data_IF_695523282336
#
_entry.id   IF_695523282336
#
_cell.length_a   1.000
_cell.length_b   1.000
_cell.length_c   1.000
_cell.angle_alpha   90.00
_cell.angle_beta   90.00
_cell.angle_gamma   90.00
#
_symmetry.space_group_name_H-M   'P 1'
#
loop_
_entity.id
_entity.type
_entity.pdbx_description
1 polymer ?
#
# COMPACT_ATOMS: atom_id res chain seq x y z
N UNK A 1 -23.60 -19.06 24.98
CA UNK A 1 -23.17 -19.95 23.66
C UNK A 1 -22.11 -18.98 23.41
N UNK A 2 -21.72 -17.54 21.94
CA UNK A 2 -20.50 -17.09 21.99
C UNK A 2 -19.56 -17.80 22.09
N UNK A 3 -19.15 -17.16 24.01
CA UNK A 3 -18.06 -17.09 24.67
C UNK A 3 -17.44 -18.32 24.82
N UNK A 4 -17.86 -19.10 24.57
CA UNK A 4 -17.34 -20.75 25.08
C UNK A 4 -16.35 -21.26 23.79
N UNK A 5 -17.20 -20.82 22.50
CA UNK A 5 -16.60 -21.01 20.92
C UNK A 5 -15.39 -20.32 21.20
N UNK A 6 -15.69 -19.13 21.05
CA UNK A 6 -14.61 -17.88 21.13
C UNK A 6 -13.05 -18.46 22.00
N UNK A 7 -13.36 -19.08 23.07
CA UNK A 7 -12.39 -19.89 23.79
C UNK A 7 -11.63 -20.81 23.38
N UNK A 8 -12.62 -21.81 23.17
CA UNK A 8 -12.15 -22.97 22.45
C UNK A 8 -11.37 -22.63 21.43
N UNK A 9 -11.59 -21.73 20.38
CA UNK A 9 -10.91 -21.44 19.24
C UNK A 9 -9.54 -20.57 19.53
N UNK A 10 -9.57 -19.65 20.71
CA UNK A 10 -8.35 -18.99 21.18
C UNK A 10 -7.41 -20.12 22.09
N UNK A 11 -8.19 -21.14 22.20
CA UNK A 11 -6.99 -21.98 23.12
C UNK A 11 -6.83 -22.62 22.17
N UNK A 12 -7.37 -23.43 20.95
CA UNK A 12 -6.18 -24.29 19.60
C UNK A 12 -5.44 -23.78 19.04
N UNK A 13 -5.45 -22.67 18.91
CA UNK A 13 -4.75 -21.69 18.24
C UNK A 13 -3.53 -21.18 19.45
N UNK A 14 -3.33 -20.99 20.30
CA UNK A 14 -2.17 -20.51 21.38
C UNK A 14 -1.69 -21.86 21.69
N UNK A 15 -2.33 -23.06 21.59
CA UNK A 15 -1.78 -24.20 21.97
C UNK A 15 -0.81 -24.83 20.57
N UNK A 16 -0.63 -24.13 19.48
CA UNK A 16 -0.33 -24.07 18.32
C UNK A 16 0.87 -23.02 18.19
N UNK A 17 0.71 -22.10 19.46
CA UNK A 17 2.24 -21.21 18.90
C UNK A 17 3.69 -21.80 19.50
N UNK A 18 4.38 -21.89 19.03
CA UNK A 18 6.09 -22.01 19.31
C UNK A 18 6.43 -21.40 20.68
N UNK A 19 5.78 -20.24 20.90
CA UNK A 19 6.80 -19.49 22.05
C UNK A 19 5.27 -18.44 22.66
N UNK A 20 4.72 -19.31 23.25
CA UNK A 20 3.43 -18.37 23.67
C UNK A 20 3.81 -17.80 25.07
N UNK A 21 3.56 -16.69 25.00
CA UNK A 21 3.90 -15.51 26.34
C UNK A 21 3.17 -16.16 27.80
N UNK A 22 3.67 -15.80 29.00
CA UNK A 22 3.47 -16.05 30.32
C UNK A 22 1.97 -15.89 30.54
N UNK A 23 1.35 -14.93 30.12
CA UNK A 23 0.22 -14.98 30.26
C UNK A 23 -1.05 -15.90 30.02
N UNK A 24 -0.41 -16.30 28.31
CA UNK A 24 -0.95 -17.20 27.66
C UNK A 24 -0.49 -18.14 27.93
N UNK A 25 0.29 -19.21 28.66
CA UNK A 25 0.71 -19.99 29.05
C UNK A 25 -0.13 -20.26 30.52
N UNK A 26 -0.37 -19.78 31.64
CA UNK A 26 -1.06 -19.33 32.55
C UNK A 26 -2.84 -19.51 32.31
N UNK A 27 -3.16 -18.90 31.09
CA UNK A 27 -4.33 -19.06 30.43
C UNK A 27 -4.49 -20.14 30.43
N UNK A 28 -3.84 -21.11 29.24
CA UNK A 28 -3.93 -22.46 28.94
C UNK A 28 -3.78 -23.52 30.04
N UNK A 29 -2.88 -23.42 31.43
CA UNK A 29 -3.09 -23.85 32.48
C UNK A 29 -4.53 -24.18 33.14
N UNK A 30 -4.92 -22.85 33.63
CA UNK A 30 -6.29 -22.85 34.19
C UNK A 30 -7.59 -23.40 33.31
N UNK A 31 -7.14 -23.54 31.81
CA UNK A 31 -8.43 -23.73 31.26
C UNK A 31 -8.23 -25.21 30.96
N UNK A 32 -7.03 -26.19 31.22
CA UNK A 32 -6.91 -27.67 31.14
C UNK A 32 -7.17 -28.14 32.54
N UNK A 33 -7.02 -27.27 34.13
CA UNK A 33 -7.32 -27.45 35.35
C UNK A 33 -8.61 -28.10 35.15
N UNK A 34 -9.00 -29.37 35.99
CA UNK A 34 -10.14 -30.08 36.03
C UNK A 34 -10.92 -29.56 37.18
N UNK A 35 -10.22 -29.45 38.51
CA UNK A 35 -10.60 -29.33 39.82
C UNK A 35 -10.55 -27.39 39.62
N UNK A 36 -11.06 -26.46 39.37
CA UNK A 36 -10.98 -25.24 39.68
C UNK A 36 -11.44 -24.48 40.63
N UNK A 37 -10.73 -23.79 40.93
CA UNK A 37 -11.47 -22.77 42.31
C UNK A 37 -12.14 -21.43 42.27
N UNK A 38 -12.93 -21.04 42.89
CA UNK A 38 -13.10 -19.80 42.50
C UNK A 38 -12.45 -18.65 42.40
N UNK A 39 -10.81 -18.97 42.68
CA UNK A 39 -10.06 -17.55 42.35
C UNK A 39 -9.48 -18.16 41.03
N UNK A 40 -9.43 -19.76 40.52
CA UNK A 40 -8.61 -19.71 39.32
C UNK A 40 -10.09 -19.02 38.34
N UNK A 41 -11.28 -19.12 38.56
CA UNK A 41 -12.11 -18.82 37.76
C UNK A 41 -12.02 -17.24 37.16
N UNK A 42 -11.99 -16.60 38.30
CA UNK A 42 -11.63 -15.04 38.02
C UNK A 42 -10.57 -14.59 37.39
N UNK A 43 -9.11 -15.85 37.70
CA UNK A 43 -8.08 -15.41 36.93
C UNK A 43 -8.24 -15.60 35.47
N UNK A 44 -9.05 -16.73 35.06
CA UNK A 44 -9.69 -17.19 33.97
C UNK A 44 -10.53 -16.25 33.30
N UNK A 45 -11.27 -15.76 33.88
CA UNK A 45 -11.26 -14.65 33.98
C UNK A 45 -11.39 -13.28 33.01
N UNK A 46 -10.20 -12.43 33.87
CA UNK A 46 -9.24 -11.37 33.25
C UNK A 46 -8.43 -11.82 32.52
N UNK A 47 -7.27 -13.38 32.33
CA UNK A 47 -6.99 -13.50 31.59
C UNK A 47 -7.37 -13.41 30.09
N UNK A 48 -8.49 -13.90 29.62
CA UNK A 48 -9.52 -14.15 28.33
C UNK A 48 -10.33 -12.68 28.17
N UNK A 49 -10.54 -11.48 29.39
CA UNK A 49 -10.76 -10.45 28.82
C UNK A 49 -9.45 -9.90 28.16
N UNK A 50 -8.60 -10.03 28.62
CA UNK A 50 -6.68 -9.24 28.26
C UNK A 50 -6.83 -10.02 26.60
N UNK A 51 -6.78 -11.33 26.61
CA UNK A 51 -6.73 -11.80 25.24
C UNK A 51 -7.74 -11.21 24.42
N UNK A 52 -9.23 -11.29 24.38
CA UNK A 52 -9.80 -10.36 23.60
C UNK A 52 -9.71 -9.29 23.16
N UNK A 53 -9.29 -8.31 24.72
CA UNK A 53 -8.72 -6.84 24.12
C UNK A 53 -7.31 -7.05 22.96
N UNK A 54 -6.53 -7.47 23.45
CA UNK A 54 -5.11 -8.21 22.59
C UNK A 54 -5.54 -8.25 21.24
N UNK A 55 -6.70 -9.14 20.99
CA UNK A 55 -7.15 -9.04 19.42
C UNK A 55 -7.94 -8.54 18.87
N UNK A 56 -8.59 -7.05 19.58
CA UNK A 56 -9.50 -6.34 19.05
C UNK A 56 -8.49 -5.20 18.65
N UNK A 57 -7.36 -5.21 19.45
CA UNK A 57 -6.33 -3.95 19.46
C UNK A 57 -5.55 -4.35 17.99
N UNK A 58 -5.23 -5.21 17.73
CA UNK A 58 -4.54 -6.07 16.78
C UNK A 58 -5.78 -6.00 15.28
N UNK A 59 -6.41 -5.88 15.20
CA UNK A 59 -7.29 -5.97 14.58
C UNK A 59 -7.68 -4.36 14.04
N UNK A 60 -8.62 -3.85 15.15
CA UNK A 60 -8.05 -2.38 14.48
C UNK A 60 -7.05 -1.53 14.13
N UNK A 61 -5.54 -2.09 14.41
CA UNK A 61 -4.22 -1.91 14.19
C UNK A 61 -4.23 -2.02 12.59
N UNK A 62 -4.24 -3.35 12.37
CA UNK A 62 -4.76 -4.28 10.78
C UNK A 62 -5.30 -3.66 10.01
N UNK A 63 -6.68 -3.09 10.54
CA UNK A 63 -7.77 -2.60 9.72
C UNK A 63 -7.22 -0.93 9.45
N UNK A 64 -6.47 0.36 10.69
CA UNK A 64 -6.22 1.16 10.02
C UNK A 64 -5.24 1.09 9.34
N UNK A 65 -3.68 -0.19 9.12
CA UNK A 65 -3.02 -0.01 8.26
C UNK A 65 -3.32 -0.12 7.30
N UNK A 66 -4.24 -0.99 6.88
CA UNK A 66 -5.04 -1.17 5.29
C UNK A 66 -5.81 0.03 5.00
N UNK A 67 -6.00 1.22 5.80
CA UNK A 67 -6.59 2.19 5.23
C UNK A 67 -5.63 3.22 4.90
N UNK A 68 -4.27 3.30 5.63
CA UNK A 68 -3.01 3.86 5.07
C UNK A 68 -2.54 3.30 3.87
N UNK A 69 -2.40 2.12 3.73
CA UNK A 69 -1.79 1.36 2.77
C UNK A 69 -2.61 1.44 1.28
N UNK A 70 -3.97 1.34 1.27
CA UNK A 70 -4.93 1.93 0.50
C UNK A 70 -4.95 3.37 -0.25
N UNK A 71 -4.62 4.28 0.70
CA UNK A 71 -4.53 5.95 0.23
C UNK A 71 -3.04 5.71 -0.30
N UNK A 72 -1.81 5.45 -0.11
CA UNK A 72 -0.29 5.47 -0.43
C UNK A 72 -0.46 4.99 -2.03
N UNK A 73 -1.26 3.74 -1.92
CA UNK A 73 -1.41 2.33 -2.90
C UNK A 73 -1.97 3.18 -4.56
N UNK A 74 -3.05 4.16 -4.00
CA UNK A 74 -3.78 5.05 -4.77
C UNK A 74 -2.98 6.22 -5.48
N UNK A 75 -2.45 6.88 -4.20
CA UNK A 75 -1.21 7.90 -4.73
C UNK A 75 -0.16 7.58 -5.48
N UNK A 76 0.75 6.15 -5.11
CA UNK A 76 1.51 5.59 -6.13
C UNK A 76 0.87 5.53 -7.44
N UNK A 77 -0.64 4.78 -7.38
CA UNK A 77 -1.34 4.56 -8.70
C UNK A 77 -1.50 5.87 -9.88
N UNK A 78 -1.85 6.96 -8.47
CA UNK A 78 -2.09 8.40 -9.82
C UNK A 78 -0.65 9.11 -9.91
N UNK A 79 0.59 9.01 -9.16
CA UNK A 79 1.61 9.18 -9.74
C UNK A 79 2.34 8.52 -11.11
N UNK A 80 2.05 7.28 -10.91
CA UNK A 80 2.48 6.51 -12.49
C UNK A 80 2.03 6.58 -13.25
N UNK A 81 0.29 6.68 -12.97
CA UNK A 81 -0.34 7.32 -14.30
C UNK A 81 0.20 8.65 -14.91
N UNK A 82 0.67 9.44 -13.75
CA UNK A 82 1.24 11.04 -14.64
C UNK A 82 2.52 10.58 -15.29
N UNK A 83 2.98 10.03 -14.67
CA UNK A 83 4.35 9.12 -15.01
C UNK A 83 4.62 8.57 -16.96
N UNK A 84 3.62 7.73 -16.84
CA UNK A 84 3.44 6.87 -18.29
C UNK A 84 2.32 8.19 -19.44
N UNK A 85 1.84 8.93 -18.52
CA UNK A 85 1.15 10.32 -19.41
C UNK A 85 2.37 11.10 -20.44
N UNK A 86 3.26 11.51 -19.25
CA UNK A 86 4.78 12.27 -19.61
C UNK A 86 5.40 11.46 -20.31
N UNK A 87 5.55 10.20 -20.28
CA UNK A 87 6.14 9.43 -21.04
C UNK A 87 5.46 9.08 -22.64
N UNK A 88 4.08 9.13 -22.72
CA UNK A 88 3.36 9.18 -23.38
C UNK A 88 3.78 10.55 -24.34
N UNK A 89 3.97 11.68 -24.12
CA UNK A 89 4.35 12.67 -24.65
C UNK A 89 5.63 12.75 -25.56
N UNK A 90 6.67 11.95 -24.80
CA UNK A 90 7.68 11.77 -25.50
C UNK A 90 7.84 10.92 -26.48
N UNK A 91 6.92 9.91 -26.30
CA UNK A 91 6.69 8.91 -27.68
C UNK A 91 6.07 9.44 -28.57
N UNK A 92 5.60 10.14 -28.61
CA UNK A 92 4.44 11.11 -29.29
C UNK A 92 5.88 12.20 -30.20
N UNK A 93 6.34 12.48 -29.72
CA UNK A 93 7.02 13.74 -30.13
C UNK A 93 8.72 13.14 -30.53
N UNK A 94 8.48 11.38 -31.22
CA UNK A 94 9.52 11.08 -31.62
C UNK A 94 10.75 10.36 -30.69
N UNK A 95 10.72 10.69 -29.49
CA UNK A 95 11.91 10.73 -28.82
C UNK A 95 11.74 9.34 -27.80
N UNK A 96 10.61 8.35 -28.06
CA UNK A 96 11.00 7.07 -27.55
C UNK A 96 10.00 6.18 -28.53
N UNK A 97 10.57 5.34 -28.79
CA UNK A 97 9.98 4.25 -29.64
C UNK A 97 9.24 3.54 -29.21
N UNK A 98 8.26 3.61 -29.73
CA UNK A 98 6.16 2.88 -29.09
C UNK A 98 6.79 1.60 -28.44
N UNK A 99 7.51 0.41 -29.16
CA UNK A 99 6.91 -0.60 -29.28
C UNK A 99 8.26 -1.47 -27.98
N UNK A 100 9.50 -0.83 -27.88
CA UNK A 100 10.69 -1.19 -27.28
C UNK A 100 10.97 -0.33 -25.74
N UNK A 101 10.09 1.08 -25.81
CA UNK A 101 9.70 1.70 -24.68
C UNK A 101 11.93 2.37 -24.49
N UNK A 102 12.59 2.38 -25.34
CA UNK A 102 14.03 2.84 -25.16
C UNK A 102 13.52 4.33 -26.03
N UNK A 103 14.85 5.47 -25.73
CA UNK A 103 15.06 6.63 -26.11
C UNK A 103 15.81 6.45 -27.97
N UNK A 104 15.01 6.84 -28.67
CA UNK A 104 15.15 6.91 -30.39
C UNK A 104 16.55 7.80 -30.42
N UNK A 105 17.09 8.29 -29.39
CA UNK A 105 18.42 8.02 -29.75
C UNK A 105 19.38 7.84 -27.96
N UNK A 106 20.53 8.14 -27.93
CA UNK A 106 21.59 8.10 -26.90
C UNK A 106 20.67 8.55 -25.51
N UNK A 107 20.84 7.93 -24.61
CA UNK A 107 20.43 8.31 -22.90
C UNK A 107 20.68 9.79 -22.51
N UNK A 108 22.15 9.65 -22.68
CA UNK A 108 22.56 11.46 -21.99
C UNK A 108 22.26 12.37 -23.32
N UNK A 109 22.41 11.62 -25.04
CA UNK A 109 21.94 13.00 -25.35
C UNK A 109 20.41 13.64 -25.22
N UNK A 110 19.57 12.75 -24.76
CA UNK A 110 17.82 13.26 -25.01
C UNK A 110 18.36 13.70 -23.24
N UNK A 111 18.72 13.26 -22.31
CA UNK A 111 18.74 14.18 -21.15
C UNK A 111 19.41 15.35 -21.06
N UNK A 112 20.41 15.39 -21.96
CA UNK A 112 21.34 16.97 -22.31
C UNK A 112 19.96 18.06 -22.94
N UNK A 113 19.47 17.42 -23.85
CA UNK A 113 18.78 18.48 -24.97
C UNK A 113 17.32 18.45 -23.81
N UNK A 114 16.79 17.88 -22.94
CA UNK A 114 15.44 17.98 -22.03
C UNK A 114 16.25 18.87 -20.77
N UNK A 115 17.02 19.24 -20.94
CA UNK A 115 17.51 19.65 -19.87
C UNK A 115 18.23 21.37 -20.66
N UNK A 116 18.64 20.94 -21.44
CA UNK A 116 18.22 22.83 -22.36
C UNK A 116 17.41 23.24 -22.56
N UNK A 117 16.27 22.65 -22.92
CA UNK A 117 14.65 22.82 -23.26
C UNK A 117 14.00 22.98 -21.45
N UNK A 118 14.58 22.80 -20.73
CA UNK A 118 14.10 23.19 -18.88
C UNK A 118 14.42 24.25 -18.60
N UNK A 119 15.79 24.67 -18.93
CA UNK A 119 16.46 25.68 -18.91
C UNK A 119 16.56 27.18 -19.99
N UNK A 120 15.38 27.02 -20.66
CA UNK A 120 15.10 27.98 -21.93
C UNK A 120 14.57 28.83 -21.19
N UNK A 121 15.51 30.09 -21.66
CA UNK A 121 14.37 30.99 -21.28
C UNK A 121 13.39 31.63 -22.42
N UNK A 122 12.46 30.91 -22.75
CA UNK A 122 11.32 31.07 -24.00
C UNK A 122 10.29 32.53 -23.40
N UNK A 123 9.97 32.91 -24.26
CA UNK A 123 9.15 34.01 -24.47
C UNK A 123 7.28 33.52 -24.02
N UNK A 124 6.24 34.33 -23.95
CA UNK A 124 5.18 33.95 -23.60
C UNK A 124 4.68 33.77 -25.53
N UNK A 125 5.05 34.17 -26.61
CA UNK A 125 4.59 34.04 -28.18
C UNK A 125 5.42 32.70 -28.32
N UNK A 126 6.80 32.38 -28.11
CA UNK A 126 7.03 31.16 -28.28
C UNK A 126 6.21 29.81 -27.86
N UNK A 127 6.01 30.11 -26.57
CA UNK A 127 5.48 29.38 -25.36
C UNK A 127 3.67 28.93 -25.77
N UNK A 128 3.28 29.94 -26.43
CA UNK A 128 1.99 29.91 -27.16
C UNK A 128 1.96 28.87 -28.82
N UNK A 129 3.05 29.45 -29.23
CA UNK A 129 3.35 28.22 -30.60
C UNK A 129 3.87 26.77 -30.21
N UNK A 130 4.17 26.55 -29.21
CA UNK A 130 4.67 25.19 -29.05
C UNK A 130 2.92 24.80 -27.97
N UNK A 131 2.66 25.56 -27.20
CA UNK A 131 1.39 24.67 -26.84
C UNK A 131 0.61 24.35 -27.84
N UNK A 132 0.25 25.19 -29.25
CA UNK A 132 -0.83 25.28 -30.00
C UNK A 132 -0.32 23.67 -31.31
N UNK A 133 1.02 23.74 -31.18
CA UNK A 133 2.12 22.33 -31.63
C UNK A 133 1.36 20.63 -31.31
N UNK A 134 1.40 21.21 -29.69
CA UNK A 134 1.33 20.00 -28.93
C UNK A 134 0.05 19.29 -29.07
N UNK A 135 -0.88 20.60 -29.15
CA UNK A 135 -2.62 20.15 -28.61
C UNK A 135 -2.68 19.98 -30.04
N UNK A 136 -2.20 19.91 -30.97
CA UNK A 136 -2.73 19.91 -32.21
C UNK A 136 -2.24 18.04 -32.28
N UNK A 137 -0.94 17.73 -31.70
CA UNK A 137 -0.39 16.26 -32.10
C UNK A 137 -1.07 15.41 -30.86
N UNK A 138 -1.88 15.91 -30.16
CA UNK A 138 -2.48 15.01 -29.02
C UNK A 138 -3.75 14.76 -29.76
N UNK A 139 -4.49 16.13 -30.15
CA UNK A 139 -5.58 15.59 -31.11
C UNK A 139 -6.03 15.15 -31.62
N UNK A 140 -4.36 14.86 -33.01
CA UNK A 140 -4.39 13.76 -34.13
C UNK A 140 -4.93 12.37 -33.84
N UNK A 141 -3.63 12.32 -32.91
CA UNK A 141 -3.66 10.87 -32.25
C UNK A 141 -5.01 10.73 -31.56
N UNK A 142 -5.85 11.69 -30.56
CA UNK A 142 -6.59 11.06 -30.19
C UNK A 142 -8.35 10.83 -31.00
N UNK A 143 -8.09 10.81 -32.77
CA UNK A 143 -8.44 10.48 -33.61
C UNK A 143 -8.61 9.44 -34.21
N UNK A 144 -7.17 8.95 -33.61
CA UNK A 144 -6.79 7.56 -34.88
C UNK A 144 -7.13 5.94 -33.71
#
# INVERSE_FOLDING_TARGET
>A
MTQDKWLAERLAYLRGLKAPSDQQRLLLMLADKPDRTADDGRKLAALVRAEKAAERAQKARADAARIINAEKAAERKARDHELYESAGLMILAGLIDTKTGKPTRDRGELLGALVSLAEAQVDDAKRAAWKAKGDALMAERARR
#
